data_IF_976083850830
#
_entry.id   IF_976083850830
#
_cell.length_a   1.000
_cell.length_b   1.000
_cell.length_c   1.000
_cell.angle_alpha   90.00
_cell.angle_beta   90.00
_cell.angle_gamma   90.00
#
_symmetry.space_group_name_H-M   'P 1'
#
loop_
_entity.id
_entity.type
_entity.pdbx_description
1 polymer ?
#
# COMPACT_ATOMS: atom_id res chain seq x y z
N UNK A 1 25.22 0.75 11.75
CA UNK A 1 23.92 -0.29 11.45
C UNK A 1 22.61 -0.15 10.36
N UNK A 2 22.36 -1.12 10.23
CA UNK A 2 21.67 -0.88 9.06
C UNK A 2 20.36 -0.55 9.29
N UNK A 3 20.41 0.26 8.04
CA UNK A 3 18.95 0.92 7.66
C UNK A 3 18.12 0.49 6.58
N UNK A 4 16.24 0.62 7.00
CA UNK A 4 15.68 0.23 5.65
C UNK A 4 16.10 0.94 4.61
N UNK A 5 15.98 0.58 3.43
CA UNK A 5 16.31 0.73 2.23
C UNK A 5 15.15 1.73 1.54
N UNK A 6 14.87 2.82 1.32
CA UNK A 6 13.51 3.33 0.34
C UNK A 6 13.71 2.87 -1.11
N UNK A 7 13.03 2.05 -1.72
CA UNK A 7 13.44 1.66 -2.70
C UNK A 7 12.01 2.00 -3.96
N UNK A 8 11.11 2.46 -3.73
CA UNK A 8 9.56 2.64 -4.79
C UNK A 8 9.45 4.54 -2.92
N UNK A 9 10.03 5.19 -4.24
CA UNK A 9 8.62 6.39 -3.31
C UNK A 9 8.43 7.42 -4.69
N UNK A 10 7.02 7.23 -4.74
CA UNK A 10 6.18 7.78 -5.84
C UNK A 10 4.62 8.34 -5.45
N UNK A 11 4.19 9.71 -6.18
CA UNK A 11 2.91 10.28 -5.82
C UNK A 11 2.62 10.75 -7.38
N UNK A 12 1.46 10.24 -7.74
CA UNK A 12 0.51 9.80 -9.20
C UNK A 12 -0.67 10.99 -8.77
N UNK A 13 -1.22 12.19 -9.62
CA UNK A 13 -2.21 12.78 -9.40
C UNK A 13 -3.03 12.68 -10.69
N UNK A 14 -3.78 12.08 -10.14
CA UNK A 14 -4.61 11.53 -11.88
C UNK A 14 -5.72 12.76 -12.20
N UNK A 15 -6.37 13.50 -13.12
CA UNK A 15 -6.81 14.23 -13.57
C UNK A 15 -8.35 14.30 -13.40
N UNK A 16 -8.76 13.18 -12.62
CA UNK A 16 -10.21 13.75 -11.70
C UNK A 16 -9.80 13.60 -10.16
N UNK A 17 -8.44 13.98 -9.88
CA UNK A 17 -8.36 14.29 -8.85
C UNK A 17 -7.81 13.61 -7.82
N UNK A 18 -7.70 12.07 -7.98
CA UNK A 18 -7.23 10.80 -7.04
C UNK A 18 -5.74 11.49 -6.87
N UNK A 19 -5.47 10.87 -5.70
CA UNK A 19 -3.92 10.43 -5.19
C UNK A 19 -3.63 9.36 -5.02
N UNK A 20 -2.41 8.79 -5.86
CA UNK A 20 -1.98 7.57 -5.73
C UNK A 20 -0.57 7.53 -5.38
N UNK A 21 -0.33 6.80 -3.74
CA UNK A 21 1.06 7.47 -3.26
C UNK A 21 1.74 5.84 -3.26
N UNK A 22 2.85 5.43 -3.43
CA UNK A 22 3.66 4.33 -3.60
C UNK A 22 4.95 4.62 -2.59
N UNK A 23 4.83 3.55 -1.06
CA UNK A 23 6.31 4.25 -0.70
C UNK A 23 6.65 2.73 -0.41
N UNK A 24 7.61 2.15 -0.65
CA UNK A 24 8.05 0.66 -0.66
C UNK A 24 9.59 1.05 0.26
N UNK A 25 9.70 -0.06 1.33
CA UNK A 25 11.44 0.31 1.79
C UNK A 25 11.45 -1.42 2.07
N UNK A 26 12.75 -1.66 1.45
CA UNK A 26 13.43 -2.90 1.99
C UNK A 26 14.44 -2.74 3.35
N UNK A 27 13.75 -3.80 4.07
CA UNK A 27 14.60 -3.69 5.60
C UNK A 27 15.52 -4.74 5.68
N UNK A 28 16.60 -4.06 6.66
CA UNK A 28 17.91 -5.14 6.81
C UNK A 28 17.70 -6.60 6.70
N UNK A 29 18.23 -7.24 6.99
CA UNK A 29 17.76 -8.64 7.41
C UNK A 29 17.84 -8.94 8.51
N UNK A 30 18.92 -8.35 9.32
CA UNK A 30 18.74 -8.17 11.13
C UNK A 30 17.14 -7.98 11.83
N UNK A 31 16.41 -6.94 10.68
CA UNK A 31 15.44 -6.33 11.61
C UNK A 31 13.95 -7.26 10.98
N UNK A 32 14.14 -7.99 10.31
CA UNK A 32 12.89 -8.73 9.79
C UNK A 32 12.50 -10.14 10.33
N UNK A 33 11.26 -9.87 10.69
CA UNK A 33 10.42 -10.67 11.80
C UNK A 33 9.14 -10.95 11.20
N UNK A 34 9.08 -10.57 9.50
CA UNK A 34 8.23 -10.95 8.84
C UNK A 34 8.51 -11.91 8.04
N UNK A 35 7.39 -12.73 7.25
CA UNK A 35 7.52 -13.78 6.12
C UNK A 35 8.18 -13.00 4.84
N UNK A 36 8.24 -11.56 4.97
CA UNK A 36 9.26 -10.83 3.89
C UNK A 36 9.83 -9.33 4.36
N UNK A 37 10.83 -9.26 3.67
CA UNK A 37 11.14 -7.98 4.38
C UNK A 37 10.53 -6.42 3.50
N UNK A 38 10.17 -6.45 2.66
CA UNK A 38 9.00 -5.03 2.56
C UNK A 38 8.44 -4.35 4.12
N UNK A 39 8.45 -3.35 3.89
CA UNK A 39 7.64 -2.47 4.32
C UNK A 39 7.03 -1.23 3.80
N UNK A 40 5.90 -1.27 3.76
CA UNK A 40 5.10 -0.73 2.55
C UNK A 40 3.63 0.14 2.83
N UNK A 41 3.68 1.56 2.19
CA UNK A 41 2.17 2.79 2.57
C UNK A 41 2.10 2.90 1.12
N UNK A 42 0.79 1.80 0.64
CA UNK A 42 1.03 1.97 -0.89
C UNK A 42 -1.23 2.89 -0.37
N UNK A 43 -1.22 3.75 -0.89
CA UNK A 43 -2.22 4.80 -0.65
C UNK A 43 -3.08 5.29 -2.12
N UNK A 44 -4.83 5.08 -2.09
CA UNK A 44 -5.22 5.87 -3.32
C UNK A 44 -6.70 6.42 -2.63
N UNK A 45 -6.65 7.70 -3.10
CA UNK A 45 -7.81 8.53 -2.34
C UNK A 45 -8.08 9.40 -3.28
N UNK A 46 -9.31 10.26 -3.07
CA UNK A 46 -9.89 11.71 -3.69
C UNK A 46 -10.72 12.42 -2.64
N UNK A 47 -10.49 13.48 -2.70
CA UNK A 47 -11.06 14.34 -1.71
C UNK A 47 -10.59 14.77 0.00
N UNK A 48 -10.01 14.02 0.39
CA UNK A 48 -9.01 13.57 1.61
C UNK A 48 -10.14 12.11 2.17
N UNK A 49 -10.41 11.41 1.26
CA UNK A 49 -10.94 10.35 1.34
C UNK A 49 -10.05 9.27 1.17
N UNK A 50 -10.58 8.08 1.82
CA UNK A 50 -9.10 6.90 1.36
C UNK A 50 -10.22 6.08 0.30
N UNK A 51 -9.68 5.50 -0.94
CA UNK A 51 -10.36 4.66 -2.03
C UNK A 51 -10.12 3.45 -1.63
N UNK A 52 -8.34 2.81 -1.27
CA UNK A 52 -7.44 2.33 -0.82
C UNK A 52 -6.51 2.35 -0.20
N UNK A 53 -6.09 1.35 1.05
CA UNK A 53 -4.77 1.46 1.22
C UNK A 53 -4.02 0.41 1.77
N UNK A 54 -2.62 -0.48 1.55
CA UNK A 54 -2.18 -0.95 1.84
C UNK A 54 -0.98 -0.91 2.63
N UNK A 55 -0.99 -1.22 3.87
CA UNK A 55 0.61 -1.24 4.55
C UNK A 55 0.67 -2.39 5.75
N UNK A 56 1.76 -2.29 5.81
CA UNK A 56 2.25 -3.50 7.06
C UNK A 56 3.12 -2.41 8.30
N UNK A 57 2.68 -3.53 9.25
CA UNK A 57 3.66 -2.90 10.59
C UNK A 57 4.77 -4.41 10.91
N UNK A 58 5.98 -3.99 11.43
CA UNK A 58 6.29 -5.14 12.34
C UNK A 58 5.48 -5.54 13.41
N UNK A 59 5.32 -7.03 13.14
CA UNK A 59 4.38 -7.42 14.51
C UNK A 59 2.56 -7.56 14.10
N UNK A 60 2.73 -6.91 13.42
CA UNK A 60 0.97 -6.56 12.89
C UNK A 60 0.48 -7.39 11.70
N UNK A 61 1.81 -7.85 10.63
CA UNK A 61 1.20 -8.02 9.41
C UNK A 61 0.79 -7.85 8.55
N UNK A 62 -0.05 -7.72 7.34
CA UNK A 62 -0.06 -6.58 6.37
C UNK A 62 -1.55 -6.65 6.41
N UNK A 63 -1.91 -5.48 5.89
CA UNK A 63 -3.04 -4.93 6.02
C UNK A 63 -3.61 -3.70 4.49
N UNK A 64 -4.94 -4.71 4.46
CA UNK A 64 -5.41 -3.77 3.10
C UNK A 64 -7.12 -2.87 3.70
N UNK A 65 -6.97 -1.61 3.41
CA UNK A 65 -8.01 -0.48 4.02
C UNK A 65 -8.43 -0.41 3.08
N UNK A 66 -10.16 -0.28 2.97
CA UNK A 66 -10.83 0.02 1.76
C UNK A 66 -12.13 0.68 2.35
N UNK A 67 -12.40 1.94 1.44
CA UNK A 67 -13.14 3.40 1.76
C UNK A 67 -13.34 4.28 2.40
N UNK A 68 -13.96 5.10 2.40
CA UNK A 68 -13.88 6.38 3.36
C UNK A 68 -13.70 5.73 5.44
N UNK A 69 -14.35 4.85 5.41
CA UNK A 69 -14.54 4.37 6.73
C UNK A 69 -13.10 3.63 6.96
N UNK A 70 -12.28 3.32 6.17
CA UNK A 70 -11.10 2.58 6.36
C UNK A 70 -10.73 1.16 6.92
N UNK A 71 -12.18 0.19 6.51
CA UNK A 71 -12.44 -1.05 6.58
C UNK A 71 -11.35 -1.86 6.61
N UNK A 72 -10.72 -2.81 7.58
CA UNK A 72 -9.26 -3.54 7.20
C UNK A 72 -9.91 -4.88 7.21
N UNK A 73 -9.14 -5.10 6.49
CA UNK A 73 -9.37 -6.86 5.59
C UNK A 73 -7.35 -7.32 5.70
N UNK A 74 -7.36 -8.37 6.15
CA UNK A 74 -5.55 -9.03 6.37
C UNK A 74 -5.84 -9.28 4.55
N UNK A 75 -4.40 -9.23 4.47
CA UNK A 75 -4.03 -8.68 3.60
C UNK A 75 -2.39 -10.17 3.14
N UNK A 76 -3.06 -11.09 1.70
CA UNK A 76 -1.21 -12.19 2.16
C UNK A 76 -0.78 -11.73 0.65
N UNK A 77 0.57 -11.55 1.42
CA UNK A 77 1.20 -10.52 0.83
C UNK A 77 2.40 -12.00 0.24
N UNK A 78 2.49 -11.73 -1.23
CA UNK A 78 3.08 -12.64 -1.75
C UNK A 78 4.35 -12.31 -3.00
N UNK A 79 4.41 -11.55 -3.22
CA UNK A 79 5.80 -10.98 -4.03
C UNK A 79 5.19 -8.86 -4.14
N UNK A 80 6.32 -8.47 -4.12
CA UNK A 80 6.14 -7.03 -4.03
C UNK A 80 5.19 -6.34 -5.61
N UNK A 81 5.70 -7.50 -6.98
CA UNK A 81 5.28 -7.46 -7.76
C UNK A 81 3.49 -7.56 -7.69
N UNK A 82 2.89 -8.71 -7.16
CA UNK A 82 1.85 -8.70 -7.00
C UNK A 82 1.21 -7.94 -6.13
N UNK A 83 2.24 -7.19 -5.33
CA UNK A 83 1.52 -6.07 -4.22
C UNK A 83 1.01 -4.80 -5.02
N UNK A 84 1.81 -4.16 -6.17
CA UNK A 84 1.72 -3.18 -6.97
C UNK A 84 0.63 -3.47 -7.80
N UNK A 85 0.10 -4.75 -8.42
CA UNK A 85 -0.60 -5.15 -9.17
C UNK A 85 -2.47 -5.38 -8.84
N UNK A 86 -2.17 -5.79 -7.54
CA UNK A 86 -3.53 -5.74 -6.59
C UNK A 86 -3.42 -3.72 -6.23
N UNK A 87 -2.77 -3.07 -5.51
CA UNK A 87 -3.41 -1.80 -5.61
C UNK A 87 -4.08 -1.31 -7.07
N UNK A 88 -3.42 -1.49 -8.51
CA UNK A 88 -3.36 -0.86 -9.41
C UNK A 88 -4.80 -1.91 -9.99
N UNK A 89 -5.16 -2.82 -9.42
CA UNK A 89 -6.29 -3.40 -9.86
C UNK A 89 -7.63 -3.00 -8.93
N UNK A 90 -7.42 -2.61 -7.56
CA UNK A 90 -8.24 -2.35 -6.77
C UNK A 90 -8.72 -0.30 -7.32
N UNK A 91 -7.73 -0.19 -7.95
CA UNK A 91 -7.61 1.57 -8.14
C UNK A 91 -9.09 1.32 -9.51
N UNK A 92 -8.97 0.84 -10.23
CA UNK A 92 -9.66 0.51 -11.60
C UNK A 92 -11.12 -0.30 -10.87
N UNK A 93 -11.18 -0.95 -10.36
CA UNK A 93 -12.30 -1.62 -9.56
C UNK A 93 -13.44 -0.89 -8.35
N UNK A 94 -12.77 -0.31 -7.45
CA UNK A 94 -13.16 0.46 -6.45
C UNK A 94 -13.17 2.36 -6.75
N UNK A 95 -12.80 2.91 -7.58
CA UNK A 95 -12.72 4.12 -8.21
C UNK A 95 -14.42 4.32 -8.89
N UNK A 96 -14.52 3.11 -9.66
CA UNK A 96 -15.86 2.88 -10.69
C UNK A 96 -16.86 2.99 -9.51
N UNK A 97 -16.71 2.71 -8.30
CA UNK A 97 -18.34 2.57 -7.56
C UNK A 97 -18.22 3.93 -6.92
N UNK A 98 -17.85 5.14 -6.52
CA UNK A 98 -17.52 5.78 -6.19
C UNK A 98 -17.99 7.24 -6.97
N UNK A 99 -18.36 6.99 -7.90
CA UNK A 99 -18.80 7.98 -8.73
C UNK A 99 -20.26 8.34 -8.12
#
# INVERSE_FOLDING_TARGET
MAKASLILDAKTVLSDGRIIQRKVWLLPVSATQSVHRFKYRLYCGRGGQTIVRYDNELGKGDHRHVGPTEQEHPYNFTSLVQLLEDLASDIDHLSGEIR
#
